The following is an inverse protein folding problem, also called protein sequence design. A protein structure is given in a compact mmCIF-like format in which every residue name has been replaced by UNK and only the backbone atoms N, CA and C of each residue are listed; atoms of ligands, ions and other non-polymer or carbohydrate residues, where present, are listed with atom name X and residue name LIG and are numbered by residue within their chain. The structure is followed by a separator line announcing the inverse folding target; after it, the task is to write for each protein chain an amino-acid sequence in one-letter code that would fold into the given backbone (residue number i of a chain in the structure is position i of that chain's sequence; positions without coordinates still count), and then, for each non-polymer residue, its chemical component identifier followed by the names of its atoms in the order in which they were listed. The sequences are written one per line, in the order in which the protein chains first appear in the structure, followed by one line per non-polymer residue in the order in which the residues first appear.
data_IF_846898286900
#
_entry.id   IF_846898286900
#
_cell.length_a   1.000
_cell.length_b   1.000
_cell.length_c   1.000
_cell.angle_alpha   90.00
_cell.angle_beta   90.00
_cell.angle_gamma   90.00
#
_symmetry.space_group_name_H-M   'P 1'
#
loop_
_entity.id
_entity.type
_entity.pdbx_description
1 polymer ?
#
# COMPACT_ATOMS: atom_id res chain seq x y z
N UNK A 1 18.87 7.04 -14.70
CA UNK A 1 18.42 7.29 -13.26
C UNK A 1 17.18 7.43 -12.54
N UNK A 2 16.85 5.88 -12.20
CA UNK A 2 15.22 6.41 -11.45
C UNK A 2 15.15 7.25 -10.37
N UNK A 3 14.37 7.99 -10.33
CA UNK A 3 13.94 9.55 -9.36
C UNK A 3 13.52 7.88 -8.45
N UNK A 4 13.77 7.77 -7.05
CA UNK A 4 13.47 7.09 -5.71
C UNK A 4 12.48 8.12 -5.47
N UNK A 5 11.05 7.88 -5.76
CA UNK A 5 10.06 8.88 -5.13
C UNK A 5 10.65 8.58 -3.42
N UNK A 6 10.71 9.51 -2.59
CA UNK A 6 10.68 10.01 -1.32
C UNK A 6 9.63 9.42 -0.41
N UNK A 7 10.25 8.62 0.56
CA UNK A 7 9.44 7.64 1.07
C UNK A 7 8.41 8.33 2.13
N UNK A 8 6.81 8.37 2.04
CA UNK A 8 5.79 9.49 2.24
C UNK A 8 6.07 9.65 3.62
N UNK A 9 5.56 10.35 4.12
CA UNK A 9 5.68 10.59 5.83
C UNK A 9 4.29 9.45 6.42
N UNK A 10 4.60 9.50 7.69
CA UNK A 10 3.91 8.74 8.10
C UNK A 10 3.57 7.40 7.58
N UNK A 11 4.47 6.66 6.68
CA UNK A 11 3.89 5.18 5.73
C UNK A 11 5.51 4.26 6.70
N UNK A 12 4.78 3.82 7.40
CA UNK A 12 5.49 2.39 8.31
C UNK A 12 6.05 1.23 7.58
N UNK A 13 5.38 0.63 6.55
CA UNK A 13 5.75 -0.16 5.91
C UNK A 13 4.96 0.24 4.00
N UNK A 14 5.44 -0.01 3.06
CA UNK A 14 5.28 -0.47 1.86
C UNK A 14 5.41 -2.27 1.25
N UNK A 15 4.26 -2.53 0.58
CA UNK A 15 4.26 -3.50 -0.26
C UNK A 15 4.09 -3.47 -1.64
N UNK A 16 5.05 -3.67 -2.86
CA UNK A 16 4.94 -4.37 -3.76
C UNK A 16 3.31 -5.28 -3.88
N UNK A 17 2.46 -4.76 -4.95
CA UNK A 17 1.57 -5.66 -5.45
C UNK A 17 1.88 -6.27 -6.72
N UNK A 18 1.43 -7.88 -6.92
CA UNK A 18 1.45 -8.44 -7.99
C UNK A 18 1.24 -7.97 -9.22
N UNK A 19 0.06 -6.82 -9.31
CA UNK A 19 0.17 -6.01 -10.61
C UNK A 19 1.10 -5.44 -10.76
N UNK A 20 2.07 -4.56 -9.59
CA UNK A 20 3.66 -4.34 -9.74
C UNK A 20 4.93 -4.79 -10.49
N UNK A 21 4.58 -5.87 -10.20
CA UNK A 21 5.60 -7.43 -10.26
C UNK A 21 5.37 -7.20 -11.93
N UNK A 22 3.59 -7.79 -12.11
CA UNK A 22 3.60 -8.26 -13.57
C UNK A 22 3.73 -6.88 -14.68
N UNK A 23 3.34 -5.43 -14.14
CA UNK A 23 3.83 -4.39 -14.72
C UNK A 23 5.32 -3.29 -15.12
N UNK A 24 5.90 -4.62 -14.06
CA UNK A 24 6.87 -3.48 -13.77
C UNK A 24 6.85 -1.90 -13.20
N UNK A 25 5.87 -1.53 -12.69
CA UNK A 25 5.88 -0.71 -12.15
C UNK A 25 5.79 -0.61 -10.70
N UNK A 26 6.64 0.41 -9.78
CA UNK A 26 7.04 0.46 -8.82
C UNK A 26 6.04 0.95 -7.81
N UNK A 27 4.92 1.95 -8.47
CA UNK A 27 3.87 3.06 -7.48
C UNK A 27 2.50 2.12 -7.20
N UNK A 28 2.65 1.04 -7.95
CA UNK A 28 1.69 -0.05 -7.50
C UNK A 28 1.45 -0.50 -6.43
N UNK A 29 1.73 0.04 -5.02
CA UNK A 29 1.82 -0.25 -3.63
C UNK A 29 0.58 -0.45 -3.00
N UNK A 30 0.75 -1.33 -1.43
CA UNK A 30 -0.27 -1.37 -0.26
C UNK A 30 1.03 -0.32 0.58
N UNK A 31 0.49 0.51 0.92
CA UNK A 31 0.73 1.59 1.93
C UNK A 31 0.27 1.60 3.07
N UNK A 32 1.06 1.19 4.45
CA UNK A 32 0.77 1.27 5.77
C UNK A 32 1.01 2.18 6.39
N UNK A 33 0.33 3.27 6.90
CA UNK A 33 0.15 4.51 7.47
C UNK A 33 -0.04 4.36 8.62
N UNK A 34 0.86 4.65 10.03
CA UNK A 34 0.15 5.13 11.20
C UNK A 34 0.07 6.26 11.77
N UNK A 35 -1.37 6.76 11.37
CA UNK A 35 -2.09 8.06 12.48
C UNK A 35 -2.06 8.06 13.62
N UNK A 36 -2.11 9.15 14.07
CA UNK A 36 -3.05 9.19 15.26
C UNK A 36 -4.14 8.07 15.63
N UNK A 37 -4.48 8.00 16.77
CA UNK A 37 -5.97 6.95 16.78
C UNK A 37 -5.93 5.46 16.24
N UNK A 38 -5.89 5.26 14.95
CA UNK A 38 -5.96 4.09 13.98
C UNK A 38 -4.22 4.10 12.93
N UNK A 39 -4.16 2.62 12.30
CA UNK A 39 -3.21 2.19 11.25
C UNK A 39 -4.12 2.26 10.05
N UNK A 40 -3.70 2.14 9.21
CA UNK A 40 -4.28 2.53 8.09
C UNK A 40 -3.29 1.31 6.55
N UNK A 41 -3.69 0.82 6.08
CA UNK A 41 -3.30 0.34 4.43
C UNK A 41 -4.15 0.83 3.81
N UNK A 42 -3.45 1.29 2.39
CA UNK A 42 -4.28 1.71 1.32
C UNK A 42 -3.23 0.82 -0.20
N UNK A 43 -4.29 0.28 -0.56
CA UNK A 43 -3.76 -0.86 -2.06
C UNK A 43 -3.74 0.86 -2.88
N UNK A 44 -2.85 1.00 -3.93
CA UNK A 44 -2.83 2.34 -4.58
C UNK A 44 -3.29 1.46 -5.82
N UNK A 45 -2.96 0.17 -6.70
CA UNK A 45 -3.69 -0.20 -7.42
C UNK A 45 -5.10 -0.66 -7.18
N UNK A 46 -6.21 -0.84 -6.29
CA UNK A 46 -7.51 -1.14 -6.78
C UNK A 46 -8.11 0.31 -5.85
N UNK A 47 -7.63 0.47 -4.74
CA UNK A 47 -8.18 2.01 -3.76
C UNK A 47 -8.91 1.51 -2.77
N UNK A 48 -8.79 0.02 -2.42
CA UNK A 48 -9.13 -0.87 -1.27
C UNK A 48 -8.65 -0.05 -0.22
N UNK A 49 -8.93 -0.24 1.13
CA UNK A 49 -8.47 0.60 2.81
C UNK A 49 -8.36 -0.07 3.62
N UNK A 50 -7.75 -0.69 4.47
CA UNK A 50 -7.96 -1.69 5.62
C UNK A 50 -7.53 -0.69 6.56
N UNK A 51 -8.25 -0.40 8.22
CA UNK A 51 -8.02 0.48 8.98
C UNK A 51 -7.96 -0.34 10.64
N UNK A 52 -7.34 -0.47 11.12
CA UNK A 52 -7.72 -1.04 12.69
C UNK A 52 -7.50 0.02 14.16
N UNK A 53 -8.34 0.44 14.74
CA UNK A 53 -7.88 1.09 15.69
C UNK A 53 -6.90 0.98 16.61
N UNK A 54 -6.19 1.60 17.96
CA UNK A 54 -5.64 1.79 18.89
C UNK A 54 -4.53 1.53 18.70
N UNK A 55 -3.82 2.05 17.17
CA UNK A 55 -2.28 1.83 17.05
C UNK A 55 -2.41 0.58 16.09
N UNK A 56 -2.95 -0.64 16.08
CA UNK A 56 -2.81 -2.01 16.03
C UNK A 56 -1.92 -2.14 14.65
N UNK A 57 -0.66 -1.95 14.64
CA UNK A 57 0.19 -2.00 13.30
C UNK A 57 0.45 -3.31 12.30
N UNK A 58 0.42 -4.15 13.58
CA UNK A 58 0.49 -6.22 13.25
C UNK A 58 -0.33 -6.65 12.11
N UNK A 59 -1.65 -6.23 12.46
CA UNK A 59 -2.98 -6.71 11.84
C UNK A 59 -3.12 -6.10 10.49
N UNK A 60 -2.73 -4.53 10.57
CA UNK A 60 -2.62 -4.13 9.13
C UNK A 60 -1.85 -4.21 8.22
N UNK A 61 -0.37 -4.38 8.79
CA UNK A 61 0.75 -4.92 8.14
C UNK A 61 0.45 -6.33 7.53
N UNK A 62 -0.11 -7.16 8.14
CA UNK A 62 -0.23 -8.60 7.74
C UNK A 62 -1.54 -8.72 6.54
N UNK A 63 -2.42 -7.85 6.97
CA UNK A 63 -3.17 -7.96 5.88
C UNK A 63 -2.89 -7.00 4.31
N UNK A 64 -2.11 -6.17 4.69
CA UNK A 64 -1.43 -5.13 3.77
C UNK A 64 -0.54 -6.18 2.67
N UNK A 65 0.54 -6.89 3.28
CA UNK A 65 1.26 -7.76 2.58
C UNK A 65 -0.18 -8.84 1.92
N UNK A 66 -0.74 -9.84 2.55
CA UNK A 66 -1.37 -10.95 2.12
C UNK A 66 -2.60 -9.99 0.61
N UNK A 67 -2.87 -8.96 0.79
CA UNK A 67 -3.60 -8.33 0.20
C UNK A 67 -2.50 -7.72 -1.60
N UNK A 68 -1.40 -7.49 -1.09
CA UNK A 68 -0.55 -6.90 -2.18
C UNK A 68 0.14 -8.00 -3.09
N UNK A 69 0.32 -8.80 -1.94
CA UNK A 69 0.40 -10.39 -2.74
C UNK A 69 -0.13 -11.13 -4.06
N UNK A 70 -1.82 -10.51 -3.97
CA UNK A 70 -2.79 -10.96 -4.68
C UNK A 70 -3.09 -10.07 -5.36
N UNK A 71 -3.58 -8.72 -5.68
CA UNK A 71 -3.52 -7.54 -6.14
C UNK A 71 -3.18 -7.55 -7.40
N UNK A 72 -4.09 -7.53 -8.33
CA UNK A 72 -4.00 -7.64 -10.27
C UNK A 72 -4.66 -6.55 -10.50
N UNK A 73 -4.90 -5.57 -9.43
CA UNK A 73 -5.53 -4.36 -10.61
C UNK A 73 -5.07 -3.02 -11.11
N UNK A 74 -5.57 -2.70 -11.65
CA UNK A 74 -4.78 -1.70 -12.82
C UNK A 74 -5.72 -0.64 -12.11
N UNK A 75 -4.53 0.77 -12.08
CA UNK A 75 -4.81 2.21 -11.16
C UNK A 75 -5.75 2.58 -12.04
N UNK A 76 -7.13 3.34 -12.05
CA UNK A 76 -7.85 3.66 -12.67
C UNK A 76 -7.14 5.12 -13.78
N UNK A 77 -6.85 5.01 -14.99
CA UNK A 77 -6.78 6.10 -15.59
C UNK A 77 -7.22 7.65 -15.75
N UNK A 78 -6.47 8.57 -15.19
CA UNK A 78 -6.43 10.11 -14.78
C UNK A 78 -6.95 10.12 -16.40
N UNK A 79 -7.69 10.19 -16.48
CA UNK A 79 -8.04 11.08 -17.77
C UNK A 79 -7.61 12.77 -17.70
#
# INVERSE_FOLDING_TARGET
MRATTAWPEDVIARYLTHAAELLHDPELTVDVAKGPEKSTATCLGCGIRFSKWAYETSAVKHWAQQHAEKCRALPRPTA
#
